data_IF_072224939409
#
_entry.id   IF_072224939409
#
_cell.length_a   1.000
_cell.length_b   1.000
_cell.length_c   1.000
_cell.angle_alpha   90.00
_cell.angle_beta   90.00
_cell.angle_gamma   90.00
#
_symmetry.space_group_name_H-M   'P 1'
#
loop_
_entity.id
_entity.type
_entity.pdbx_description
1 polymer ?
#
# COMPACT_ATOMS: atom_id res chain seq x y z
N UNK A 1 17.02 -0.18 -9.38
CA UNK A 1 16.92 -1.65 -8.94
C UNK A 1 16.01 -2.94 -8.65
N UNK A 2 15.87 -4.02 -9.97
CA UNK A 2 14.47 -4.69 -10.14
C UNK A 2 14.45 -5.52 -8.73
N UNK A 3 13.25 -5.85 -8.58
CA UNK A 3 13.17 -7.01 -7.07
C UNK A 3 11.55 -8.04 -7.42
N UNK A 4 11.41 -7.53 -9.13
CA UNK A 4 9.93 -8.45 -9.64
C UNK A 4 10.49 -10.15 -9.80
N UNK A 5 9.58 -10.79 -10.21
CA UNK A 5 9.80 -12.33 -10.06
C UNK A 5 10.83 -12.42 -11.41
N UNK A 6 10.54 -12.07 -12.46
CA UNK A 6 11.55 -11.76 -13.63
C UNK A 6 12.70 -12.69 -13.64
N UNK A 7 12.99 -13.77 -14.15
CA UNK A 7 14.83 -14.41 -14.14
C UNK A 7 15.75 -13.22 -13.94
N UNK A 8 15.96 -11.92 -14.66
CA UNK A 8 17.23 -11.73 -14.62
C UNK A 8 17.03 -10.92 -13.43
N UNK A 9 15.85 -10.42 -12.32
CA UNK A 9 15.71 -9.32 -11.10
C UNK A 9 16.86 -9.82 -10.29
N UNK A 10 16.89 -8.58 -9.70
CA UNK A 10 18.36 -8.80 -8.50
C UNK A 10 17.58 -9.80 -7.25
N UNK A 11 16.52 -9.78 -7.10
CA UNK A 11 15.91 -10.83 -6.11
C UNK A 11 16.11 -12.31 -6.84
N UNK A 12 15.80 -12.58 -8.41
CA UNK A 12 16.30 -14.20 -9.23
C UNK A 12 17.43 -14.19 -8.93
N UNK A 13 18.40 -13.46 -9.04
CA UNK A 13 20.35 -13.31 -9.44
C UNK A 13 20.94 -13.60 -7.91
N UNK A 14 20.47 -13.25 -6.81
CA UNK A 14 20.82 -13.23 -5.22
C UNK A 14 20.23 -14.46 -4.81
N UNK A 15 19.11 -15.47 -5.17
CA UNK A 15 18.34 -15.74 -4.95
C UNK A 15 18.72 -17.17 -4.44
N UNK A 16 19.51 -17.66 -5.43
CA UNK A 16 20.54 -18.98 -5.36
C UNK A 16 21.09 -19.19 -4.38
N UNK A 17 21.70 -17.78 -4.02
CA UNK A 17 22.87 -18.06 -2.85
C UNK A 17 22.18 -17.68 -1.60
N UNK A 18 21.26 -16.64 -1.48
CA UNK A 18 20.78 -16.06 0.00
C UNK A 18 19.90 -16.53 0.02
N UNK A 19 18.79 -17.34 -0.64
CA UNK A 19 17.49 -17.97 -0.51
C UNK A 19 16.52 -17.39 -1.22
N UNK A 20 15.19 -17.89 -1.23
CA UNK A 20 14.24 -16.70 -2.42
C UNK A 20 13.10 -15.41 -1.76
N UNK A 21 13.55 -15.24 -0.99
CA UNK A 21 13.74 -14.04 -0.21
C UNK A 21 13.44 -13.15 -0.06
N UNK A 22 12.77 -11.80 0.34
CA UNK A 22 13.64 -10.37 0.72
C UNK A 22 13.24 -9.65 1.31
N UNK A 23 13.09 -8.58 2.12
CA UNK A 23 12.47 -7.61 2.78
C UNK A 23 13.06 -6.39 2.44
N UNK A 24 12.58 -5.11 2.84
CA UNK A 24 12.47 -4.00 3.47
C UNK A 24 11.69 -3.13 4.31
N UNK A 25 12.25 -1.99 4.65
CA UNK A 25 11.25 -1.11 5.60
C UNK A 25 11.82 0.24 5.08
N UNK A 26 10.54 0.81 3.81
CA UNK A 26 10.32 2.23 3.83
C UNK A 26 10.09 3.27 4.83
N UNK A 27 11.12 3.63 5.24
CA UNK A 27 10.80 4.89 6.09
C UNK A 27 10.02 5.93 5.99
N UNK A 28 9.51 6.31 6.99
CA UNK A 28 8.58 7.60 6.96
C UNK A 28 9.23 9.24 6.47
N UNK A 29 8.87 9.67 5.26
CA UNK A 29 10.23 10.40 4.36
C UNK A 29 9.51 11.65 4.84
N UNK A 30 8.85 12.36 5.85
CA UNK A 30 8.10 12.99 6.76
C UNK A 30 8.69 13.17 7.88
N UNK A 31 9.59 12.34 8.47
CA UNK A 31 10.58 12.54 9.90
C UNK A 31 11.82 13.33 9.21
N UNK A 32 11.87 14.15 10.04
CA UNK A 32 13.76 15.04 10.59
C UNK A 32 14.30 14.66 11.44
N UNK A 33 15.49 14.03 11.62
CA UNK A 33 16.16 14.24 10.03
C UNK A 33 15.43 12.75 9.36
N UNK A 34 15.74 12.80 8.15
CA UNK A 34 15.26 11.86 7.37
C UNK A 34 15.68 10.61 7.27
N UNK A 35 14.98 9.13 8.07
CA UNK A 35 15.44 8.36 8.55
C UNK A 35 15.88 7.33 6.92
N UNK A 36 17.13 6.46 7.26
CA UNK A 36 17.48 5.40 6.41
C UNK A 36 16.31 4.11 6.17
N UNK A 37 16.28 3.86 5.23
CA UNK A 37 15.29 2.82 4.75
C UNK A 37 16.65 1.77 4.69
N UNK A 38 15.94 0.85 4.54
CA UNK A 38 16.87 -0.80 4.23
C UNK A 38 16.17 -1.58 3.49
N UNK A 39 17.00 -2.58 3.16
CA UNK A 39 16.34 -4.27 1.86
C UNK A 39 17.52 -4.71 2.88
N UNK A 40 17.01 -6.04 3.10
CA UNK A 40 17.58 -6.99 3.04
C UNK A 40 17.55 -8.17 2.00
N UNK A 41 18.64 -9.12 1.78
CA UNK A 41 18.19 -10.60 0.82
C UNK A 41 18.55 -11.53 1.44
N UNK A 42 17.48 -12.50 1.52
CA UNK A 42 17.59 -13.66 1.80
C UNK A 42 16.29 -13.66 3.07
N UNK A 43 16.37 -15.68 3.73
CA UNK A 43 15.79 -15.18 4.54
C UNK A 43 15.90 -14.52 5.88
N UNK A 44 14.63 -13.83 6.58
CA UNK A 44 14.28 -13.50 8.20
C UNK A 44 14.85 -14.46 8.72
N UNK A 45 16.33 -14.61 9.22
CA UNK A 45 16.52 -15.36 10.40
C UNK A 45 15.75 -14.83 11.55
N UNK A 46 14.25 -15.66 11.71
CA UNK A 46 13.93 -14.97 12.69
C UNK A 46 14.86 -15.83 14.22
N UNK A 47 15.72 -14.98 14.69
CA UNK A 47 16.38 -15.50 16.27
C UNK A 47 15.84 -16.14 17.11
N UNK A 48 15.65 -17.12 16.88
CA UNK A 48 14.37 -18.17 17.84
C UNK A 48 13.85 -18.05 19.46
N UNK A 49 14.33 -16.55 19.29
CA UNK A 49 13.83 -16.19 21.17
C UNK A 49 12.88 -14.31 20.99
N UNK A 50 12.43 -14.21 19.53
CA UNK A 50 11.87 -13.02 19.85
C UNK A 50 11.09 -12.94 18.67
N UNK A 51 9.83 -12.39 18.18
CA UNK A 51 9.38 -11.60 17.28
C UNK A 51 8.83 -12.86 16.34
N UNK A 52 8.58 -14.08 15.99
CA UNK A 52 8.06 -14.68 15.19
C UNK A 52 6.48 -15.12 15.04
N UNK A 53 5.66 -14.52 16.69
CA UNK A 53 4.46 -14.28 16.71
C UNK A 53 3.62 -13.13 15.71
N UNK A 54 4.45 -12.15 15.42
CA UNK A 54 3.61 -10.99 14.75
C UNK A 54 3.89 -10.53 13.24
N UNK A 55 4.61 -11.32 12.30
CA UNK A 55 4.08 -10.80 11.31
C UNK A 55 2.61 -11.61 10.66
N UNK A 56 2.01 -10.52 10.17
CA UNK A 56 0.84 -11.07 9.28
C UNK A 56 1.06 -11.43 7.68
N UNK A 57 0.46 -12.26 7.09
CA UNK A 57 0.62 -13.18 5.91
C UNK A 57 -0.69 -13.14 4.77
N UNK A 58 -0.34 -12.77 3.46
CA UNK A 58 -1.30 -12.91 2.40
C UNK A 58 -0.70 -13.62 1.44
N UNK A 59 -1.18 -14.50 0.88
CA UNK A 59 -0.93 -15.30 -0.50
C UNK A 59 0.01 -14.11 -1.41
N UNK A 60 1.08 -14.54 -2.03
CA UNK A 60 1.08 -13.82 -3.58
C UNK A 60 0.07 -15.06 -4.40
N UNK A 61 -0.53 -13.66 -5.73
CA UNK A 61 -0.95 -14.65 -6.69
C UNK A 61 0.18 -14.35 -7.97
N UNK A 62 -0.48 -15.22 -9.14
CA UNK A 62 0.23 -15.06 -10.36
C UNK A 62 -0.60 -14.69 -11.48
N UNK A 63 -0.12 -13.29 -11.52
CA UNK A 63 -0.73 -13.29 -13.39
C UNK A 63 -0.47 -13.74 -14.58
N UNK A 64 -1.12 -14.48 -15.20
CA UNK A 64 -0.62 -15.06 -16.23
C UNK A 64 0.26 -14.35 -17.09
N UNK A 65 -0.49 -12.69 -17.35
CA UNK A 65 0.39 -11.79 -18.45
C UNK A 65 1.13 -11.00 -18.33
N UNK A 66 1.25 -10.51 -16.59
CA UNK A 66 1.84 -9.85 -16.01
C UNK A 66 2.95 -10.91 -14.49
N UNK A 67 3.22 -11.80 -14.96
CA UNK A 67 4.23 -12.66 -13.97
C UNK A 67 5.38 -12.61 -13.10
N UNK A 68 5.72 -10.57 -13.51
CA UNK A 68 6.69 -10.34 -12.75
C UNK A 68 6.34 -9.45 -11.47
N UNK A 69 4.89 -9.08 -11.35
CA UNK A 69 4.51 -8.30 -10.56
C UNK A 69 4.33 -9.37 -8.78
N UNK A 70 4.46 -8.61 -8.25
CA UNK A 70 3.80 -9.32 -7.05
C UNK A 70 2.50 -9.23 -6.87
N UNK A 71 1.07 -9.54 -7.35
CA UNK A 71 -0.08 -9.75 -6.78
C UNK A 71 -0.77 -10.26 -5.38
N UNK A 72 -1.73 -9.48 -4.72
CA UNK A 72 -2.16 -9.48 -3.79
C UNK A 72 -3.90 -9.60 -3.82
N UNK A 73 -4.47 -10.18 -3.48
CA UNK A 73 -6.19 -10.36 -3.33
C UNK A 73 -6.20 -9.30 -2.28
N UNK A 74 -7.24 -8.07 -2.31
CA UNK A 74 -8.08 -7.64 -1.63
C UNK A 74 -9.57 -8.32 -1.69
N UNK A 75 -9.85 -8.38 -0.45
CA UNK A 75 -11.25 -9.11 0.11
C UNK A 75 -11.93 -8.28 0.98
N UNK A 76 -11.56 -6.97 1.08
CA UNK A 76 -12.66 -6.24 2.09
C UNK A 76 -12.02 -4.91 2.18
N UNK A 77 -12.63 -3.42 1.68
CA UNK A 77 -11.85 -2.59 2.34
C UNK A 77 -12.89 -1.30 3.37
N UNK A 78 -12.08 -1.28 4.25
CA UNK A 78 -13.09 -0.83 5.49
C UNK A 78 -12.34 0.99 5.78
N UNK A 79 -13.79 1.49 5.71
CA UNK A 79 -13.15 3.17 6.14
C UNK A 79 -14.33 3.23 8.00
N UNK A 80 -12.98 3.99 9.01
CA UNK A 80 -13.45 3.88 9.99
C UNK A 80 -14.10 2.27 11.04
N UNK A 81 -13.70 0.98 10.12
CA UNK A 81 -14.08 -0.03 10.75
C UNK A 81 -15.31 -0.49 10.01
N UNK A 82 -16.26 0.46 9.13
CA UNK A 82 -16.88 0.00 8.23
C UNK A 82 -16.67 -0.12 7.04
N UNK A 83 -17.20 -1.74 6.71
CA UNK A 83 -17.45 -2.38 5.50
C UNK A 83 -17.41 -1.72 4.37
N UNK A 84 -17.28 -1.29 3.08
CA UNK A 84 -17.71 -0.63 2.11
C UNK A 84 -18.76 -1.51 1.18
N UNK A 85 -19.78 -1.40 0.37
CA UNK A 85 -20.18 -2.12 0.12
C UNK A 85 -19.77 -1.87 -2.02
N UNK A 86 -18.27 -2.68 -2.17
CA UNK A 86 -17.49 -3.18 -2.90
C UNK A 86 -17.77 -4.46 -3.41
N UNK A 87 -18.11 -4.61 -5.02
CA UNK A 87 -18.63 -5.76 -5.39
C UNK A 87 -17.57 -6.73 -5.46
N UNK A 88 -16.81 -7.88 -4.72
CA UNK A 88 -15.87 -8.44 -4.89
C UNK A 88 -15.11 -8.82 -6.22
N UNK A 89 -15.97 -9.03 -6.67
CA UNK A 89 -15.57 -9.02 -8.56
C UNK A 89 -14.76 -7.85 -8.71
N UNK A 90 -15.00 -6.50 -8.35
CA UNK A 90 -13.80 -5.52 -8.38
C UNK A 90 -12.00 -5.56 -8.43
N UNK A 91 -12.31 -6.72 -7.56
CA UNK A 91 -10.80 -6.81 -7.00
C UNK A 91 -10.41 -8.48 -7.06
N UNK A 92 -10.84 -9.06 -8.51
CA UNK A 92 -11.00 -10.45 -8.59
C UNK A 92 -9.48 -9.82 -9.80
N UNK A 93 -8.91 -11.30 -10.42
CA UNK A 93 -7.58 -11.47 -10.91
C UNK A 93 -8.24 -12.37 -11.87
N UNK A 94 -8.48 -11.98 -13.15
CA UNK A 94 -8.96 -13.26 -13.67
C UNK A 94 -7.89 -13.71 -14.87
N UNK A 95 -8.88 -15.06 -15.49
CA UNK A 95 -7.68 -16.60 -16.34
C UNK A 95 -6.81 -15.37 -17.50
N UNK A 96 -7.36 -14.64 -18.07
CA UNK A 96 -6.97 -13.43 -19.02
C UNK A 96 -5.86 -12.49 -18.57
N UNK A 97 -5.54 -12.85 -16.90
CA UNK A 97 -4.67 -11.37 -16.47
C UNK A 97 -4.91 -10.16 -16.34
N UNK A 98 -6.67 -10.20 -16.51
CA UNK A 98 -7.13 -8.61 -16.24
C UNK A 98 -7.41 -8.23 -14.65
N UNK A 99 -7.02 -7.12 -13.80
CA UNK A 99 -7.48 -7.12 -12.42
C UNK A 99 -6.58 -7.49 -11.59
N UNK A 100 -6.54 -7.60 -10.31
CA UNK A 100 -6.46 -7.70 -9.21
C UNK A 100 -5.52 -6.51 -8.55
N UNK A 101 -4.35 -6.83 -7.48
CA UNK A 101 -4.02 -5.78 -7.00
C UNK A 101 -2.50 -6.07 -6.87
N UNK A 102 -1.49 -5.39 -7.32
CA UNK A 102 -0.25 -5.14 -7.30
C UNK A 102 0.62 -4.33 -5.86
N UNK A 103 1.17 -4.68 -5.48
CA UNK A 103 2.15 -4.37 -4.34
C UNK A 103 3.49 -3.78 -5.10
N UNK A 104 3.83 -2.32 -4.99
CA UNK A 104 5.07 -1.72 -5.73
C UNK A 104 5.75 -0.52 -5.28
N UNK A 105 6.51 -1.20 -4.83
CA UNK A 105 7.31 -0.12 -4.12
C UNK A 105 7.92 1.28 -5.45
N UNK A 106 7.94 1.20 -6.83
CA UNK A 106 8.57 2.01 -7.64
C UNK A 106 7.24 3.41 -7.74
N UNK A 107 5.75 2.85 -7.59
CA UNK A 107 4.97 3.77 -7.81
C UNK A 107 4.72 4.52 -6.27
N UNK A 108 4.78 5.79 -6.45
CA UNK A 108 4.33 6.74 -5.05
C UNK A 108 3.22 6.48 -4.48
N UNK A 109 1.96 6.94 -5.35
CA UNK A 109 0.22 6.85 -4.86
C UNK A 109 -0.27 5.82 -5.23
N UNK A 110 -1.02 5.40 -4.39
CA UNK A 110 -1.88 4.36 -4.38
C UNK A 110 -2.97 4.93 -5.89
N UNK A 111 -3.06 3.12 -6.77
CA UNK A 111 -4.18 3.58 -7.84
C UNK A 111 -5.09 2.54 -7.47
N UNK A 112 -6.53 2.74 -7.35
CA UNK A 112 -7.29 1.68 -7.28
C UNK A 112 -8.62 1.87 -8.29
N UNK A 113 -9.05 0.68 -9.13
CA UNK A 113 -10.03 0.32 -9.90
C UNK A 113 -11.04 1.12 -9.73
N UNK A 114 -11.80 2.30 -10.41
CA UNK A 114 -12.82 3.17 -10.52
C UNK A 114 -13.83 2.86 -9.88
N UNK A 115 -14.68 1.70 -9.74
CA UNK A 115 -15.38 1.37 -9.07
C UNK A 115 -15.72 1.61 -7.60
N UNK A 116 -14.24 0.69 -7.10
CA UNK A 116 -13.71 0.43 -5.76
C UNK A 116 -13.15 1.91 -5.31
N UNK A 117 -12.65 2.81 -6.46
CA UNK A 117 -12.15 3.88 -6.12
C UNK A 117 -13.47 5.09 -5.41
N UNK A 118 -14.28 4.81 -6.11
CA UNK A 118 -15.72 5.80 -6.14
C UNK A 118 -16.54 5.49 -4.68
N UNK A 119 -16.52 4.20 -4.47
CA UNK A 119 -16.96 4.18 -2.71
C UNK A 119 -16.00 5.00 -1.48
N UNK A 120 -14.51 4.31 -1.85
CA UNK A 120 -13.54 4.78 -0.71
C UNK A 120 -13.75 6.56 -0.67
N UNK A 121 -13.55 7.14 -1.81
CA UNK A 121 -13.75 8.57 -1.96
C UNK A 121 -14.73 8.72 -1.09
N UNK A 122 -16.35 8.76 -1.76
CA UNK A 122 -17.24 8.77 -0.59
C UNK A 122 -17.36 8.34 0.82
N UNK A 123 -16.70 7.29 0.98
CA UNK A 123 -16.36 7.17 2.45
C UNK A 123 -15.78 8.21 3.14
N UNK A 124 -14.41 8.37 2.32
CA UNK A 124 -13.47 9.31 3.17
C UNK A 124 -13.99 11.06 3.02
N UNK A 125 -14.73 11.69 1.64
CA UNK A 125 -15.66 12.55 2.05
C UNK A 125 -16.67 12.63 2.95
N UNK A 126 -17.54 11.62 3.38
CA UNK A 126 -18.85 11.42 4.58
C UNK A 126 -17.36 11.69 5.85
N UNK A 127 -16.40 10.98 6.07
CA UNK A 127 -16.08 10.58 7.37
C UNK A 127 -15.03 11.83 7.64
N UNK A 128 -14.36 12.21 6.99
CA UNK A 128 -13.57 13.79 6.94
C UNK A 128 -14.32 15.22 7.59
N UNK A 129 -14.60 15.38 8.74
CA UNK A 129 -14.64 16.85 9.60
C UNK A 129 -13.96 17.65 9.38
N UNK A 130 -13.31 18.16 9.05
CA UNK A 130 -12.14 18.96 8.20
C UNK A 130 -12.39 20.02 7.23
N UNK A 131 -12.19 21.41 7.13
CA UNK A 131 -12.71 22.04 6.40
C UNK A 131 -12.02 22.06 5.10
N UNK A 132 -13.08 22.18 3.89
CA UNK A 132 -12.63 22.03 2.55
C UNK A 132 -11.51 23.29 2.03
N UNK A 133 -10.50 23.21 1.47
CA UNK A 133 -9.82 24.41 1.47
C UNK A 133 -10.52 25.63 -0.03
N UNK A 134 -9.82 26.97 0.05
CA UNK A 134 -10.54 27.63 -0.41
C UNK A 134 -10.58 27.12 -2.21
N UNK A 135 -11.22 27.38 -3.18
CA UNK A 135 -11.68 27.77 -4.23
C UNK A 135 -10.51 28.16 -5.07
N UNK A 136 -10.21 27.51 -5.91
CA UNK A 136 -8.77 28.41 -6.69
C UNK A 136 -7.87 28.63 -6.12
N UNK A 137 -7.42 28.17 -5.15
CA UNK A 137 -5.86 28.09 -4.52
C UNK A 137 -5.10 26.54 -4.85
N UNK A 138 -4.06 26.72 -4.66
CA UNK A 138 -2.80 25.44 -5.07
C UNK A 138 -3.73 23.83 -4.87
N UNK A 139 -4.54 23.91 -3.62
CA UNK A 139 -5.05 22.98 -3.81
C UNK A 139 -5.94 22.15 -4.41
N UNK A 140 -6.42 23.30 -5.25
CA UNK A 140 -7.46 22.89 -6.92
C UNK A 140 -7.17 22.59 -8.01
N UNK A 141 -5.37 22.89 -8.13
CA UNK A 141 -4.52 22.74 -9.07
C UNK A 141 -4.10 21.22 -9.27
N UNK A 142 -3.89 20.59 -7.65
CA UNK A 142 -2.88 19.30 -7.85
C UNK A 142 -3.65 18.07 -7.94
N UNK A 143 -4.83 18.01 -8.46
CA UNK A 143 -5.08 16.94 -9.18
C UNK A 143 -5.72 16.13 -8.08
N UNK A 144 -6.10 15.93 -6.87
CA UNK A 144 -6.07 15.53 -5.87
C UNK A 144 -8.06 15.57 -5.77
N UNK A 145 -8.49 14.45 -5.41
CA UNK A 145 -10.29 14.66 -5.42
C UNK A 145 -11.07 15.13 -3.82
N UNK A 146 -10.26 14.97 -3.10
CA UNK A 146 -10.34 15.51 -1.85
C UNK A 146 -8.78 15.76 -1.03
N UNK A 147 -9.37 17.08 -0.84
CA UNK A 147 -8.34 18.02 -0.07
C UNK A 147 -8.46 18.98 1.25
N UNK A 148 -8.31 18.65 2.57
CA UNK A 148 -8.39 19.48 3.80
C UNK A 148 -7.65 20.56 4.27
N UNK A 149 -7.99 21.59 5.08
CA UNK A 149 -7.01 22.32 5.19
C UNK A 149 -7.19 21.79 6.68
N UNK A 150 -6.21 21.94 6.76
CA UNK A 150 -5.47 21.68 9.08
C UNK A 150 -4.99 23.29 9.29
N UNK A 151 -4.97 23.89 8.92
CA UNK A 151 -4.02 25.19 9.70
C UNK A 151 -5.42 25.18 10.65
N UNK A 152 -4.21 25.87 12.26
CA UNK A 152 -4.46 25.97 13.27
C UNK A 152 -5.33 24.43 13.91
N UNK A 153 -5.13 23.56 13.38
CA UNK A 153 -5.65 21.97 13.80
C UNK A 153 -4.04 21.56 14.69
N UNK A 154 -4.34 21.79 15.41
CA UNK A 154 -3.18 20.86 16.28
C UNK A 154 -2.76 19.46 16.39
N UNK A 155 -3.54 18.83 16.26
CA UNK A 155 -3.53 17.22 15.69
C UNK A 155 -5.15 16.98 14.70
N UNK A 156 -5.11 16.82 13.63
CA UNK A 156 -6.42 16.45 12.38
C UNK A 156 -6.25 15.47 12.84
N UNK A 157 -7.73 15.07 12.92
CA UNK A 157 -7.78 13.48 12.88
C UNK A 157 -8.59 12.63 11.13
N UNK A 158 -8.03 11.92 11.03
CA UNK A 158 -8.44 11.18 9.41
C UNK A 158 -9.00 10.06 10.03
N UNK A 159 -10.09 9.39 9.22
CA UNK A 159 -10.67 8.29 8.79
C UNK A 159 -9.51 7.41 8.50
N UNK A 160 -9.47 6.12 9.17
CA UNK A 160 -8.85 5.23 9.56
C UNK A 160 -9.29 4.01 8.51
N UNK A 161 -8.40 4.16 6.83
CA UNK A 161 -8.39 2.71 5.98
C UNK A 161 -8.09 1.61 6.32
N UNK A 162 -8.70 0.63 6.11
CA UNK A 162 -8.29 -1.11 6.39
C UNK A 162 -8.39 -1.89 5.12
N UNK A 163 -7.38 -2.77 4.83
CA UNK A 163 -7.44 -4.02 3.40
C UNK A 163 -7.76 -5.01 3.97
N UNK A 164 -8.94 -5.95 4.12
CA UNK A 164 -8.46 -7.06 4.29
C UNK A 164 -7.78 -7.72 2.82
N UNK A 165 -7.09 -8.76 3.07
CA UNK A 165 -6.73 -9.01 1.86
C UNK A 165 -6.89 -10.83 2.53
N UNK A 166 -6.16 -11.50 1.00
CA UNK A 166 -6.63 -12.85 1.17
C UNK A 166 -5.70 -13.51 2.40
N UNK A 167 -6.01 -14.47 2.76
CA UNK A 167 -5.76 -15.13 4.08
C UNK A 167 -5.82 -14.59 5.08
N UNK A 168 -7.39 -13.98 4.87
CA UNK A 168 -8.07 -13.45 6.61
C UNK A 168 -7.26 -12.41 7.51
N UNK A 169 -5.81 -11.80 6.37
CA UNK A 169 -4.98 -10.57 7.16
C UNK A 169 -5.46 -9.07 6.96
N UNK A 170 -5.48 -8.42 8.19
CA UNK A 170 -5.80 -7.02 8.02
C UNK A 170 -4.68 -5.91 7.63
N UNK A 171 -4.55 -5.15 6.65
CA UNK A 171 -3.40 -4.26 6.32
C UNK A 171 -4.33 -2.80 6.60
N UNK A 172 -3.99 -2.26 7.60
CA UNK A 172 -3.82 -0.77 8.41
C UNK A 172 -2.87 0.37 8.03
N UNK A 173 -2.43 0.76 7.02
CA UNK A 173 -1.24 2.15 7.16
C UNK A 173 -2.14 3.27 8.07
N UNK A 174 -1.42 3.93 8.53
CA UNK A 174 -1.50 4.87 9.23
C UNK A 174 -2.11 6.40 8.55
N UNK A 175 -3.14 6.97 8.56
CA UNK A 175 -3.86 7.96 8.03
C UNK A 175 -2.78 9.06 7.25
N UNK A 176 -1.45 9.21 7.75
CA UNK A 176 -0.50 9.98 7.13
C UNK A 176 0.18 9.22 5.85
N UNK A 177 0.05 8.13 5.62
CA UNK A 177 0.42 7.28 4.24
C UNK A 177 -0.73 7.43 3.04
N UNK A 178 -1.68 7.99 3.23
CA UNK A 178 -2.99 7.90 2.55
C UNK A 178 -3.48 9.92 2.44
N UNK A 179 -3.05 10.30 3.45
CA UNK A 179 -3.28 12.28 3.82
C UNK A 179 -1.65 12.79 3.56
N UNK A 180 -1.65 13.27 2.27
CA UNK A 180 -0.02 13.70 2.25
C UNK A 180 -0.39 15.19 2.43
N UNK A 181 0.91 15.60 2.91
CA UNK A 181 1.16 17.39 2.47
C UNK A 181 1.29 17.76 1.17
N UNK A 182 0.51 18.96 1.10
CA UNK A 182 0.60 19.41 -1.13
C UNK A 182 0.56 20.65 -0.68
N UNK A 183 0.77 21.35 0.41
CA UNK A 183 1.05 22.78 0.32
C UNK A 183 1.16 23.12 2.23
N UNK A 184 1.42 24.23 2.79
CA UNK A 184 1.25 24.73 4.11
C UNK A 184 -0.38 24.51 4.26
N UNK A 185 -0.44 23.85 5.65
CA UNK A 185 -1.72 23.92 6.48
C UNK A 185 -2.58 22.92 5.10
N UNK A 186 -2.23 22.55 4.04
CA UNK A 186 -3.58 22.00 3.29
C UNK A 186 -2.99 19.94 3.13
N UNK A 187 -3.63 19.15 3.50
CA UNK A 187 -3.61 17.51 3.35
C UNK A 187 -4.32 17.41 2.37
N UNK A 188 -3.96 16.29 1.75
CA UNK A 188 -4.75 15.83 0.45
C UNK A 188 -4.85 13.61 0.47
N UNK A 189 -6.34 13.45 -0.25
CA UNK A 189 -6.02 12.16 -0.16
C UNK A 189 -4.95 11.60 -1.39
N UNK A 190 -4.04 10.65 -0.99
CA UNK A 190 -3.26 10.12 -1.98
C UNK A 190 -3.92 8.36 -2.11
N UNK A 191 -5.03 8.57 -2.90
CA UNK A 191 -5.46 7.78 -3.67
C UNK A 191 -6.32 8.28 -4.64
N UNK A 192 -5.82 7.73 -5.64
CA UNK A 192 -6.21 7.94 -7.17
C UNK A 192 -7.03 6.60 -7.95
N UNK A 193 -7.82 7.03 -8.86
CA UNK A 193 -8.14 6.08 -10.05
C UNK A 193 -7.35 5.86 -10.79
N UNK A 194 -7.44 4.27 -11.44
CA UNK A 194 -6.53 3.76 -12.43
C UNK A 194 -7.22 4.24 -13.72
N UNK A 195 -6.19 5.06 -14.73
CA UNK A 195 -6.84 5.96 -16.20
C UNK A 195 -7.50 5.21 -16.54
N UNK A 196 -7.42 3.78 -16.38
CA UNK A 196 -7.38 2.78 -18.02
C UNK A 196 -9.58 1.98 -17.98
N UNK A 197 -10.10 2.46 -19.15
CA UNK A 197 -11.31 2.24 -19.26
C UNK A 197 -11.80 0.59 -19.07
N UNK A 198 -10.85 -0.47 -19.24
CA UNK A 198 -10.60 -1.61 -19.11
C UNK A 198 -9.38 -2.80 -18.56
N UNK A 199 -9.24 -3.59 -18.13
CA UNK A 199 -8.07 -4.73 -17.82
C UNK A 199 -7.28 -3.97 -16.51
N UNK A 200 -7.24 -2.59 -16.74
CA UNK A 200 -6.41 -2.56 -15.53
C UNK A 200 -6.40 -3.03 -13.84
N UNK A 201 -5.31 -3.31 -13.39
CA UNK A 201 -5.30 -3.53 -12.04
C UNK A 201 -4.96 -2.37 -10.80
N UNK A 202 -5.60 -2.69 -10.04
CA UNK A 202 -5.31 -1.90 -8.38
C UNK A 202 -3.18 -1.99 -8.02
N UNK A 203 -3.00 -0.71 -6.99
CA UNK A 203 -1.20 -0.54 -7.34
C UNK A 203 -1.47 -0.33 -5.83
N UNK A 204 -1.17 -0.85 -4.71
CA UNK A 204 -0.94 -0.45 -3.94
C UNK A 204 0.82 0.14 -3.61
N UNK A 205 0.68 2.04 -3.62
CA UNK A 205 1.88 2.09 -3.58
C UNK A 205 3.20 2.24 -2.47
N UNK A 206 4.43 3.20 -2.91
CA UNK A 206 5.37 2.77 -1.24
C UNK A 206 4.32 3.72 -0.28
N UNK A 207 3.68 5.06 -0.65
CA UNK A 207 3.47 5.51 0.57
C UNK A 207 2.33 4.51 1.35
N UNK A 208 1.57 4.09 1.00
CA UNK A 208 1.05 3.04 1.69
C UNK A 208 1.73 2.08 2.56
N UNK A 209 2.96 1.84 1.86
CA UNK A 209 4.09 0.55 2.62
C UNK A 209 4.71 1.25 3.62
N UNK A 210 4.97 2.31 3.87
CA UNK A 210 5.55 3.17 4.90
C UNK A 210 5.56 2.73 6.27
N UNK A 211 6.79 2.53 7.03
CA UNK A 211 6.43 1.94 8.32
C UNK A 211 5.95 0.88 8.69
N UNK A 212 6.37 -0.40 7.27
CA UNK A 212 6.02 -1.75 7.54
C UNK A 212 7.14 -2.45 7.00
N UNK A 213 7.43 -3.28 8.08
CA UNK A 213 8.05 -4.46 7.36
C UNK A 213 7.21 -5.18 6.35
N UNK A 214 8.46 -5.31 4.96
CA UNK A 214 7.33 -6.04 3.82
C UNK A 214 8.75 -7.25 3.81
N UNK A 215 7.82 -8.82 3.96
CA UNK A 215 9.03 -9.82 3.40
C UNK A 215 8.06 -10.41 2.10
N UNK A 216 8.69 -10.41 1.12
CA UNK A 216 8.57 -11.09 0.33
C UNK A 216 9.21 -12.40 -0.16
N UNK A 217 8.23 -13.67 0.93
CA UNK A 217 8.62 -14.93 0.51
C UNK A 217 8.47 -15.78 -1.05
N UNK A 218 8.82 -15.36 -1.71
CA UNK A 218 8.80 -15.95 -3.05
C UNK A 218 9.05 -17.91 -3.06
N UNK A 219 9.57 -18.52 -1.97
CA UNK A 219 10.00 -19.82 -1.48
C UNK A 219 8.21 -20.22 -1.35
N UNK A 220 7.55 -19.49 -1.03
CA UNK A 220 6.31 -19.96 -0.12
C UNK A 220 4.93 -19.46 -1.14
N UNK A 221 5.51 -18.40 -1.84
CA UNK A 221 4.38 -17.73 -2.55
C UNK A 221 3.37 -16.71 -1.49
N UNK A 222 4.14 -16.05 -1.06
CA UNK A 222 3.70 -14.98 0.15
C UNK A 222 4.31 -14.03 0.69
N UNK A 223 3.42 -12.69 1.01
CA UNK A 223 3.82 -11.71 1.40
C UNK A 223 3.89 -11.49 3.02
N UNK A 224 4.74 -11.37 3.52
CA UNK A 224 4.63 -11.06 4.76
C UNK A 224 4.76 -8.97 5.55
N UNK A 225 3.38 -8.95 6.16
CA UNK A 225 4.31 -7.63 6.76
C UNK A 225 3.38 -7.48 8.25
N UNK A 226 4.39 -6.78 8.62
CA UNK A 226 4.39 -5.96 10.16
C UNK A 226 4.59 -4.78 10.31
N UNK A 227 4.52 -4.14 11.15
CA UNK A 227 4.07 -2.44 11.34
C UNK A 227 5.89 -2.60 12.89
N UNK A 228 6.00 -3.59 13.48
CA UNK A 228 7.12 -3.94 14.42
C UNK A 228 8.22 -4.33 13.22
N UNK A 229 9.36 -4.04 13.28
CA UNK A 229 10.69 -4.89 13.09
C UNK A 229 11.34 -3.74 11.89
N UNK A 230 11.12 -2.42 11.60
CA UNK A 230 11.39 -1.26 10.98
C UNK A 230 12.67 -0.70 11.87
N UNK A 231 12.95 -1.05 12.87
CA UNK A 231 14.07 -0.62 13.70
C UNK A 231 15.06 -1.78 13.33
N UNK A 232 16.02 -1.28 13.05
CA UNK A 232 17.42 -2.36 13.10
C UNK A 232 18.04 -2.22 13.82
N UNK A 233 18.09 -3.90 14.61
CA UNK A 233 18.78 -4.47 15.98
C UNK A 233 20.05 -4.32 15.73
#
# INVERSE_FOLDING_TARGET
MGLGRGPISFASQLGRRFGRSFSYCLMDYTLSPPPTSYLMIGDIVSTKKDNKSMMSYTPLLINPDAPTFYYIAIKGVFVDGVKLPIDPSVWSLDELGNGGTVIDSGTTLTFITEPAYREILSAFKREVKLPSPTPGGVSTQSGFDLCVNVTGVSRPRFPRLSLELGGESLYSPPPRNYFIDISEGIKCLAIQPVEVESGGFSVIGNLMQQGFLLEFDRGKSRLGFSRRGCAVS
#
